data_IF_048195933985
#
_entry.id   IF_048195933985
#
_cell.length_a   1.000
_cell.length_b   1.000
_cell.length_c   1.000
_cell.angle_alpha   90.00
_cell.angle_beta   90.00
_cell.angle_gamma   90.00
#
_symmetry.space_group_name_H-M   'P 1'
#
loop_
_entity.id
_entity.type
_entity.pdbx_description
1 polymer ?
#
# COMPACT_ATOMS: atom_id res chain seq x y z
N UNK A 1 -18.05 -28.54 -15.35
CA UNK A 1 -17.02 -27.25 -15.96
C UNK A 1 -17.31 -25.98 -16.36
N UNK A 2 -17.90 -25.15 -15.42
CA UNK A 2 -18.25 -23.98 -15.49
C UNK A 2 -17.93 -22.80 -14.52
N UNK A 3 -16.79 -23.36 -13.91
CA UNK A 3 -16.24 -22.46 -12.65
C UNK A 3 -14.81 -21.47 -12.83
N UNK A 4 -14.08 -21.44 -13.79
CA UNK A 4 -12.93 -20.66 -13.91
C UNK A 4 -13.06 -19.25 -14.89
N UNK A 5 -14.26 -19.68 -15.79
CA UNK A 5 -14.63 -18.46 -16.75
C UNK A 5 -14.99 -17.30 -15.90
N UNK A 6 -16.00 -17.99 -14.90
CA UNK A 6 -17.00 -16.23 -14.33
C UNK A 6 -16.02 -15.82 -13.37
N UNK A 7 -14.99 -16.03 -13.15
CA UNK A 7 -14.02 -15.23 -11.97
C UNK A 7 -13.48 -14.27 -12.87
N UNK A 8 -13.39 -13.88 -13.94
CA UNK A 8 -12.68 -12.94 -14.28
C UNK A 8 -13.82 -12.12 -14.95
N UNK A 9 -14.74 -12.04 -13.70
CA UNK A 9 -15.79 -11.19 -13.85
C UNK A 9 -15.07 -10.13 -13.36
N UNK A 10 -15.15 -8.69 -13.59
CA UNK A 10 -14.53 -7.29 -13.16
C UNK A 10 -14.05 -6.90 -12.20
N UNK A 11 -12.64 -7.22 -11.14
CA UNK A 11 -12.67 -7.05 -10.28
C UNK A 11 -12.71 -5.66 -9.83
N UNK A 12 -13.59 -5.21 -9.38
CA UNK A 12 -14.01 -3.63 -8.80
C UNK A 12 -13.55 -3.68 -7.26
N UNK A 13 -12.94 -2.81 -6.77
CA UNK A 13 -12.21 -2.10 -5.72
C UNK A 13 -12.88 -0.42 -5.45
N UNK A 14 -12.81 -0.60 -4.22
CA UNK A 14 -13.21 0.81 -3.42
C UNK A 14 -12.40 1.25 -2.48
N UNK A 15 -12.19 2.91 -2.18
CA UNK A 15 -11.24 3.12 -0.81
C UNK A 15 -12.49 3.46 -0.23
N UNK A 16 -12.23 3.19 0.94
CA UNK A 16 -13.24 3.30 2.25
C UNK A 16 -12.05 4.61 3.58
N UNK A 17 -12.47 5.41 3.50
CA UNK A 17 -11.65 5.94 4.94
C UNK A 17 -11.55 4.92 5.99
N UNK A 18 -10.44 4.97 6.78
CA UNK A 18 -10.14 3.89 7.76
C UNK A 18 -10.57 4.14 8.92
N UNK A 19 -11.29 2.97 9.89
CA UNK A 19 -11.80 3.33 10.86
C UNK A 19 -11.09 2.69 11.98
N UNK A 20 -10.37 3.40 13.15
CA UNK A 20 -9.58 2.49 13.80
C UNK A 20 -10.46 1.74 15.09
N UNK A 21 -11.62 1.55 14.85
CA UNK A 21 -12.48 0.28 15.08
C UNK A 21 -12.02 -1.08 14.93
N UNK A 22 -11.75 -0.41 13.41
CA UNK A 22 -11.41 -1.85 12.81
C UNK A 22 -9.98 -2.06 12.26
N UNK A 23 -9.03 -1.78 13.70
CA UNK A 23 -6.98 -1.63 13.33
C UNK A 23 -7.15 -3.34 13.75
N UNK A 24 -8.04 -4.13 14.29
CA UNK A 24 -7.58 -5.52 14.66
C UNK A 24 -7.57 -6.40 12.79
N UNK A 25 -7.92 -5.85 11.90
CA UNK A 25 -8.10 -6.70 10.87
C UNK A 25 -6.85 -6.32 10.10
N UNK A 26 -6.43 -4.72 10.23
CA UNK A 26 -5.42 -4.49 9.85
C UNK A 26 -4.33 -5.66 10.72
N UNK A 27 -4.21 -5.12 12.13
CA UNK A 27 -3.13 -6.20 12.56
C UNK A 27 -3.45 -7.77 12.62
N UNK A 28 -4.49 -8.52 12.24
CA UNK A 28 -4.39 -9.74 11.67
C UNK A 28 -3.75 -10.35 10.24
N UNK A 29 -3.21 -8.94 9.29
CA UNK A 29 -3.30 -9.35 8.35
C UNK A 29 -0.99 -9.30 8.35
N UNK A 30 -0.99 -8.41 8.86
CA UNK A 30 0.15 -8.36 9.31
C UNK A 30 1.05 -8.98 10.59
N UNK A 31 1.18 -10.79 10.06
CA UNK A 31 1.41 -11.41 11.17
C UNK A 31 3.16 -12.00 11.18
N UNK A 32 4.15 -11.25 10.28
CA UNK A 32 5.26 -11.62 10.61
C UNK A 32 6.32 -10.48 10.69
N UNK A 33 7.57 -10.64 11.18
CA UNK A 33 8.26 -9.23 11.49
C UNK A 33 8.64 -8.54 10.00
N UNK A 34 8.71 -9.46 9.38
CA UNK A 34 9.34 -9.19 7.65
C UNK A 34 8.15 -8.52 7.09
N UNK A 35 7.22 -9.10 7.13
CA UNK A 35 5.63 -8.66 6.39
C UNK A 35 5.91 -6.69 6.89
N UNK A 36 5.69 -6.83 8.41
CA UNK A 36 5.66 -6.12 8.82
C UNK A 36 6.45 -4.54 8.21
N UNK A 37 7.97 -5.29 8.45
CA UNK A 37 8.85 -3.99 7.62
C UNK A 37 8.82 -4.37 6.07
N UNK A 38 8.39 -4.66 5.91
CA UNK A 38 7.94 -5.24 3.97
C UNK A 38 6.69 -3.88 3.50
N UNK A 39 5.71 -3.59 4.85
CA UNK A 39 4.15 -2.94 4.70
C UNK A 39 4.66 -1.67 5.24
N UNK A 40 5.29 -1.31 6.30
CA UNK A 40 5.48 0.07 6.69
C UNK A 40 6.92 0.09 6.94
N UNK A 41 7.80 -0.43 6.77
CA UNK A 41 9.69 0.15 6.72
C UNK A 41 9.82 -0.26 8.24
N UNK A 42 11.14 0.01 8.71
CA UNK A 42 11.38 -0.20 9.73
C UNK A 42 10.73 0.49 11.29
N UNK A 43 9.88 1.52 10.90
CA UNK A 43 9.22 2.48 11.91
C UNK A 43 8.27 1.61 13.42
N UNK A 44 8.62 0.41 12.67
CA UNK A 44 7.39 0.04 13.73
C UNK A 44 8.05 -1.72 14.25
N UNK A 45 7.66 -1.85 15.46
CA UNK A 45 7.90 -3.29 16.29
C UNK A 45 6.77 -4.32 16.08
N UNK A 46 7.54 -5.43 15.71
CA UNK A 46 6.63 -6.61 16.05
C UNK A 46 6.33 -7.34 16.87
N UNK A 47 5.20 -7.81 17.89
CA UNK A 47 4.03 -7.74 16.57
C UNK A 47 3.33 -5.81 16.73
N UNK A 48 2.36 -5.85 15.43
CA UNK A 48 2.04 -4.48 15.56
C UNK A 48 0.57 -4.34 16.64
N UNK A 49 0.52 -3.49 17.33
CA UNK A 49 -0.23 -2.90 17.96
C UNK A 49 -0.88 -1.95 17.97
N UNK A 50 -2.40 -1.86 18.53
CA UNK A 50 -3.29 -1.11 18.30
C UNK A 50 -3.05 0.18 18.75
N UNK A 51 -2.09 0.90 19.66
CA UNK A 51 -1.42 1.98 20.76
C UNK A 51 -0.56 2.49 19.21
N UNK A 52 0.56 1.78 19.02
CA UNK A 52 1.66 2.14 17.81
C UNK A 52 0.84 2.36 16.39
N UNK A 53 -0.33 1.89 15.92
CA UNK A 53 -0.91 2.67 14.79
C UNK A 53 -1.45 3.66 15.11
N UNK A 54 -2.63 3.63 16.67
CA UNK A 54 -3.34 5.22 16.54
C UNK A 54 -2.26 6.18 17.36
N UNK A 55 -1.22 6.09 17.46
CA UNK A 55 -0.22 7.43 17.81
C UNK A 55 0.31 7.58 15.70
N UNK A 56 0.53 6.58 15.30
CA UNK A 56 1.19 6.67 13.56
C UNK A 56 -0.11 7.33 13.06
N UNK A 57 -1.15 6.81 13.64
CA UNK A 57 -2.25 8.18 12.16
C UNK A 57 -2.82 9.72 13.24
N UNK A 58 -2.04 9.72 14.56
CA UNK A 58 -2.11 11.16 15.13
C UNK A 58 -1.44 12.33 13.98
N UNK A 59 -0.73 11.91 13.12
CA UNK A 59 -0.18 12.83 11.43
C UNK A 59 -1.45 13.19 10.90
N UNK A 60 -1.86 13.85 10.37
CA UNK A 60 -2.81 14.62 10.10
C UNK A 60 -2.40 14.72 8.32
N UNK A 61 -1.09 14.61 8.49
CA UNK A 61 -1.04 14.53 6.70
C UNK A 61 -1.24 13.00 6.19
N UNK A 62 -1.46 12.25 6.69
CA UNK A 62 -2.07 10.68 6.81
C UNK A 62 -3.38 10.41 6.04
N UNK A 63 -3.48 10.16 5.12
CA UNK A 63 -4.88 9.63 4.87
C UNK A 63 -5.32 8.08 4.53
N UNK A 64 -5.36 7.28 5.50
CA UNK A 64 -5.82 6.19 5.57
C UNK A 64 -7.51 5.45 4.98
N UNK A 65 -6.73 4.37 4.23
CA UNK A 65 -8.23 4.00 3.57
C UNK A 65 -8.21 2.28 4.02
N UNK A 66 -9.27 1.65 3.73
CA UNK A 66 -9.00 0.27 3.89
C UNK A 66 -9.54 -0.24 2.13
N UNK A 67 -8.82 -1.29 1.50
CA UNK A 67 -9.26 -1.42 0.07
C UNK A 67 -10.44 -2.75 0.05
N UNK A 68 -11.55 -2.32 -0.07
CA UNK A 68 -12.68 -3.18 -0.27
C UNK A 68 -12.99 -3.95 -1.66
N UNK A 69 -13.50 -4.82 -1.50
CA UNK A 69 -13.78 -5.46 -3.01
C UNK A 69 -15.31 -4.97 -3.57
N UNK A 70 -15.95 -4.61 -4.41
CA UNK A 70 -16.87 -3.70 -4.98
C UNK A 70 -18.43 -5.25 -4.88
N UNK A 71 -18.03 -6.38 -5.10
CA UNK A 71 -18.71 -7.46 -5.16
C UNK A 71 -19.32 -8.10 -4.33
N UNK A 72 -17.91 -8.23 -3.20
CA UNK A 72 -18.83 -9.11 -1.87
C UNK A 72 -18.87 -7.96 -0.99
N UNK A 73 -18.44 -6.66 -0.86
CA UNK A 73 -18.52 -5.80 0.18
C UNK A 73 -17.34 -5.81 1.01
N UNK A 74 -16.51 -6.46 0.95
CA UNK A 74 -15.44 -7.19 1.98
C UNK A 74 -14.30 -6.56 2.31
N UNK A 75 -13.83 -5.80 3.47
CA UNK A 75 -12.35 -5.48 3.57
C UNK A 75 -11.61 -6.26 2.88
N UNK A 76 -10.67 -6.41 1.84
CA UNK A 76 -9.79 -6.91 1.64
C UNK A 76 -8.01 -6.84 1.62
N UNK A 77 -7.95 -4.98 2.17
CA UNK A 77 -6.66 -4.58 2.30
C UNK A 77 -6.36 -3.12 2.78
N UNK A 78 -5.43 -2.35 2.69
CA UNK A 78 -5.29 -1.10 3.58
C UNK A 78 -4.25 -0.66 2.80
N UNK A 79 -4.63 0.73 2.44
CA UNK A 79 -2.86 1.62 2.30
C UNK A 79 -3.12 3.15 2.44
N UNK A 80 -1.90 3.92 2.49
CA UNK A 80 -2.40 5.10 3.25
C UNK A 80 -1.86 5.89 1.94
N UNK A 81 -2.57 7.18 1.57
CA UNK A 81 -1.66 8.28 1.29
C UNK A 81 -1.68 9.38 1.91
N UNK A 82 0.17 9.97 2.00
CA UNK A 82 0.54 11.18 2.83
C UNK A 82 0.27 12.34 1.87
N UNK A 83 0.04 13.38 2.58
CA UNK A 83 0.53 14.52 1.60
C UNK A 83 1.52 15.40 2.01
N UNK A 84 2.73 14.98 1.02
CA UNK A 84 4.05 15.55 1.64
C UNK A 84 4.19 16.99 1.55
N UNK A 85 3.52 17.76 0.25
CA UNK A 85 3.35 19.03 0.47
C UNK A 85 2.50 19.54 -0.89
N UNK A 86 2.39 20.47 -1.30
CA UNK A 86 1.02 20.97 -2.04
C UNK A 86 1.64 20.60 -3.38
N UNK A 87 2.70 19.74 -4.24
CA UNK A 87 2.99 19.50 -5.33
C UNK A 87 3.25 17.72 -4.98
N UNK A 88 3.22 16.95 -3.50
CA UNK A 88 3.74 16.04 -3.51
C UNK A 88 2.82 15.52 -3.03
N UNK A 89 2.32 14.34 -3.33
CA UNK A 89 2.24 12.83 -2.15
C UNK A 89 2.67 11.76 -2.20
N UNK A 90 2.28 10.72 -1.38
CA UNK A 90 3.13 9.32 -1.25
C UNK A 90 2.21 8.76 -0.82
N UNK A 91 2.49 7.70 -1.77
CA UNK A 91 1.69 6.28 -1.70
C UNK A 91 2.42 5.43 -0.21
N UNK A 92 1.66 4.87 0.15
CA UNK A 92 2.26 4.07 1.64
C UNK A 92 1.59 3.14 1.92
N UNK A 93 2.04 1.90 2.81
CA UNK A 93 1.73 1.18 3.45
C UNK A 93 0.23 0.42 2.58
N UNK A 94 0.70 0.02 0.93
CA UNK A 94 -0.43 -0.57 0.21
C UNK A 94 -0.02 -2.40 0.57
N UNK A 95 -1.57 -2.82 1.19
CA UNK A 95 -1.48 -4.11 1.30
C UNK A 95 -2.79 -4.78 1.01
N UNK A 96 -2.21 -5.74 0.21
CA UNK A 96 -3.68 -7.00 -0.20
C UNK A 96 -2.99 -7.87 1.49
N UNK A 97 -4.43 -8.01 1.68
CA UNK A 97 -4.29 -8.45 3.13
C UNK A 97 -4.54 -10.36 3.31
N UNK A 98 -5.41 -10.88 2.43
CA UNK A 98 -5.76 -11.99 1.86
C UNK A 98 -4.19 -12.80 1.43
N UNK A 99 -3.16 -13.32 1.93
CA UNK A 99 -2.60 -13.84 0.14
C UNK A 99 -3.06 -14.81 -1.00
N UNK A 100 -4.57 -15.11 -0.73
CA UNK A 100 -5.26 -16.15 -1.90
C UNK A 100 -5.40 -15.01 -2.67
N UNK A 101 -5.92 -13.73 -2.18
CA UNK A 101 -5.90 -12.65 -3.00
C UNK A 101 -4.91 -11.73 -4.11
N UNK A 102 -3.61 -12.32 -3.69
CA UNK A 102 -2.77 -11.51 -4.20
C UNK A 102 -2.24 -12.33 -5.48
N UNK A 103 -1.82 -11.47 -6.48
CA UNK A 103 -1.27 -12.00 -7.99
C UNK A 103 -2.84 -12.02 -8.66
N UNK A 104 -3.67 -11.72 -8.45
CA UNK A 104 -4.86 -12.02 -9.06
C UNK A 104 -5.50 -10.28 -10.15
N UNK A 105 -4.00 -9.12 -9.62
CA UNK A 105 -4.51 -7.60 -10.67
C UNK A 105 -4.83 -7.33 -9.34
N UNK A 106 -5.39 -7.18 -7.95
CA UNK A 106 -5.80 -6.55 -7.26
C UNK A 106 -5.03 -5.10 -6.98
N UNK A 107 -3.64 -5.63 -6.31
CA UNK A 107 -2.72 -4.43 -6.56
C UNK A 107 -2.60 -3.08 -7.41
N UNK A 108 -2.64 -3.50 -8.81
CA UNK A 108 -2.47 -2.72 -9.91
C UNK A 108 -4.20 -1.72 -9.65
N UNK A 109 -5.10 -2.18 -9.29
CA UNK A 109 -6.35 -1.47 -9.09
C UNK A 109 -6.55 -0.71 -8.10
N UNK A 110 -5.59 -1.46 -6.74
CA UNK A 110 -5.50 -0.46 -5.52
C UNK A 110 -4.38 0.69 -5.76
N UNK A 111 -3.58 0.45 -6.97
CA UNK A 111 -2.55 1.77 -7.36
C UNK A 111 -3.49 2.95 -7.97
N UNK A 112 -4.15 2.29 -9.08
CA UNK A 112 -4.88 3.46 -10.04
C UNK A 112 -5.78 4.24 -9.24
N UNK A 113 -6.60 3.62 -8.08
CA UNK A 113 -7.59 3.79 -6.97
C UNK A 113 -6.84 5.00 -6.06
N UNK A 114 -5.69 4.93 -5.34
CA UNK A 114 -4.85 5.38 -4.78
C UNK A 114 -4.41 7.01 -5.25
N UNK A 115 -4.12 6.79 -7.00
CA UNK A 115 -3.84 7.83 -7.77
C UNK A 115 -4.77 8.67 -8.03
N UNK A 116 -5.88 8.40 -7.86
CA UNK A 116 -7.89 8.97 -8.31
C UNK A 116 -7.69 9.73 -7.37
N UNK A 117 -7.44 8.78 -5.65
CA UNK A 117 -7.77 9.66 -4.48
C UNK A 117 -6.86 11.01 -3.83
N UNK A 118 -5.49 10.39 -4.66
CA UNK A 118 -4.71 11.36 -4.53
C UNK A 118 -4.92 12.86 -5.64
N UNK A 119 -4.87 12.81 -6.40
CA UNK A 119 -5.92 14.22 -6.83
C UNK A 119 -6.67 14.64 -6.28
N UNK A 120 -7.90 14.36 -5.59
CA UNK A 120 -8.93 15.20 -5.11
C UNK A 120 -8.26 15.31 -3.44
N UNK A 121 -7.37 14.90 -2.83
CA UNK A 121 -6.05 15.51 -1.58
C UNK A 121 -5.37 16.61 -1.79
N UNK A 122 -4.93 16.39 -3.05
CA UNK A 122 -3.88 17.52 -2.78
C UNK A 122 -3.41 18.14 -4.84
N UNK A 123 -3.78 17.76 -5.63
CA UNK A 123 -3.92 17.72 -6.93
C UNK A 123 -2.06 17.99 -7.03
N UNK A 124 -1.69 16.85 -6.80
CA UNK A 124 -0.23 16.43 -7.08
C UNK A 124 0.32 16.79 -8.40
N UNK A 125 1.28 17.38 -8.21
CA UNK A 125 2.49 17.06 -10.02
C UNK A 125 3.36 15.85 -9.66
N UNK A 126 3.41 15.42 -8.43
CA UNK A 126 4.48 14.09 -8.13
C UNK A 126 3.13 13.02 -7.64
N UNK A 127 3.52 11.60 -7.66
CA UNK A 127 3.27 10.97 -6.70
C UNK A 127 4.65 10.31 -6.53
N UNK A 128 4.59 9.64 -5.45
CA UNK A 128 5.59 8.49 -4.88
C UNK A 128 5.45 7.49 -4.01
N UNK A 129 6.38 6.67 -4.37
CA UNK A 129 6.27 5.32 -3.34
C UNK A 129 7.48 4.88 -3.03
N UNK A 130 7.55 4.11 -1.80
CA UNK A 130 9.10 3.40 -1.90
C UNK A 130 8.74 1.95 -1.91
N UNK A 131 9.81 1.17 -2.22
CA UNK A 131 9.45 -0.04 -2.57
C UNK A 131 10.97 -1.15 -2.33
N UNK A 132 11.41 -2.02 -1.68
CA UNK A 132 12.13 -2.76 -1.23
C UNK A 132 12.98 -3.27 -2.84
N UNK A 133 13.89 -3.84 -3.06
CA UNK A 133 14.64 -4.46 -4.27
C UNK A 133 13.84 -5.38 -4.49
N UNK A 134 14.00 -6.22 -3.41
CA UNK A 134 13.59 -7.91 -3.32
C UNK A 134 11.97 -7.85 -3.66
N UNK A 135 11.39 -6.85 -3.31
CA UNK A 135 9.84 -7.11 -3.82
C UNK A 135 9.78 -6.86 -5.73
N UNK A 136 9.80 -7.81 -6.18
CA UNK A 136 9.97 -7.84 -7.74
C UNK A 136 8.35 -7.80 -7.98
N UNK A 137 7.37 -8.19 -7.54
CA UNK A 137 6.37 -8.32 -8.17
C UNK A 137 5.62 -6.77 -8.21
N UNK A 138 5.99 -5.93 -6.66
CA UNK A 138 5.50 -4.69 -6.31
C UNK A 138 6.21 -3.79 -7.28
N UNK A 139 6.95 -3.75 -7.47
CA UNK A 139 8.32 -2.98 -8.60
C UNK A 139 7.30 -3.17 -9.97
N UNK A 140 7.23 -4.59 -10.86
CA UNK A 140 6.29 -4.87 -12.08
C UNK A 140 5.23 -3.97 -11.77
N UNK A 141 4.42 -4.14 -10.61
CA UNK A 141 2.92 -3.41 -10.94
C UNK A 141 3.18 -2.17 -10.76
N UNK A 142 4.10 -1.43 -9.82
CA UNK A 142 4.06 0.08 -10.20
C UNK A 142 4.73 0.76 -11.26
N UNK A 143 5.61 0.00 -11.95
CA UNK A 143 5.70 0.40 -13.29
C UNK A 143 4.63 -0.07 -14.19
N UNK A 144 3.68 -0.78 -14.03
CA UNK A 144 2.69 -1.20 -15.37
C UNK A 144 1.85 -0.44 -15.03
N UNK A 145 1.76 1.09 -14.03
CA UNK A 145 1.14 2.08 -13.67
C UNK A 145 1.76 3.25 -14.25
N UNK A 146 3.25 3.76 -14.26
CA UNK A 146 3.88 4.65 -15.06
C UNK A 146 4.58 5.06 -14.06
N UNK A 147 4.55 4.64 -13.18
CA UNK A 147 5.52 4.55 -11.92
C UNK A 147 7.56 4.15 -12.48
N UNK A 148 8.22 5.26 -12.08
CA UNK A 148 9.77 4.80 -12.66
C UNK A 148 10.57 4.99 -11.77
N UNK A 149 11.44 4.00 -11.21
CA UNK A 149 12.17 3.84 -10.25
C UNK A 149 13.46 5.19 -10.48
N UNK A 150 13.39 5.87 -9.67
CA UNK A 150 14.32 7.32 -8.76
C UNK A 150 15.84 6.61 -8.45
N UNK A 151 16.82 6.46 -9.01
CA UNK A 151 18.12 5.92 -9.35
C UNK A 151 18.92 6.86 -8.07
N UNK A 152 18.62 7.80 -7.95
CA UNK A 152 19.17 8.85 -7.17
C UNK A 152 18.65 9.02 -5.66
N UNK A 153 17.74 8.01 -5.52
CA UNK A 153 17.08 8.23 -3.95
C UNK A 153 17.08 6.94 -3.55
N UNK A 154 18.16 6.06 -2.55
CA UNK A 154 17.78 4.59 -2.05
C UNK A 154 18.09 5.11 -0.84
N UNK A 155 17.24 3.78 -0.12
CA UNK A 155 17.50 3.72 1.33
C UNK A 155 18.61 2.04 1.54
N UNK A 156 19.09 1.92 2.59
CA UNK A 156 19.31 0.45 3.30
C UNK A 156 18.75 0.73 4.81
N UNK A 157 17.78 -0.29 4.95
CA UNK A 157 17.89 -0.48 5.92
C UNK A 157 18.22 -2.28 6.74
N UNK A 158 18.42 -2.07 8.03
CA UNK A 158 18.83 -3.58 8.86
C UNK A 158 17.70 -4.18 9.12
N UNK A 159 17.73 -5.60 8.68
CA UNK A 159 16.27 -5.84 9.01
C UNK A 159 17.25 -7.36 9.44
N UNK A 160 16.47 -7.64 10.68
CA UNK A 160 17.45 -9.34 10.98
C UNK A 160 18.72 -9.75 10.61
N UNK A 161 19.27 -8.57 10.42
CA UNK A 161 20.65 -8.47 10.36
C UNK A 161 21.29 -8.43 9.33
N UNK A 162 20.42 -8.38 7.99
CA UNK A 162 20.49 -8.84 6.68
C UNK A 162 20.27 -6.91 5.72
N UNK A 163 21.05 -6.63 4.91
CA UNK A 163 20.96 -5.30 4.34
C UNK A 163 19.25 -5.13 3.65
N UNK A 164 18.05 -4.80 3.77
CA UNK A 164 17.17 -4.56 2.61
C UNK A 164 17.35 -3.12 2.11
N UNK A 165 17.60 -3.08 0.59
CA UNK A 165 17.48 -2.16 -0.05
C UNK A 165 16.20 -1.80 -0.20
N UNK A 166 15.88 -0.25 -0.24
CA UNK A 166 14.50 0.18 -1.06
C UNK A 166 14.71 0.95 -2.00
N UNK A 167 14.25 1.51 -2.92
CA UNK A 167 14.03 2.33 -3.73
C UNK A 167 12.59 3.57 -3.47
N UNK A 168 12.74 4.75 -4.39
CA UNK A 168 11.62 5.74 -4.30
C UNK A 168 11.30 5.05 -5.79
N UNK A 169 10.20 5.40 -6.11
CA UNK A 169 9.23 5.19 -7.35
C UNK A 169 8.85 6.39 -7.60
N UNK A 170 8.58 7.15 -8.41
CA UNK A 170 7.84 8.55 -8.85
C UNK A 170 6.74 7.99 -9.90
N UNK A 171 5.97 8.99 -9.83
CA UNK A 171 4.77 9.20 -11.09
C UNK A 171 4.58 10.63 -10.90
N UNK A 172 5.38 11.36 -12.65
CA UNK A 172 4.77 12.82 -13.05
C UNK A 172 3.56 12.51 -13.90
N UNK A 173 2.58 13.55 -13.38
CA UNK A 173 1.25 14.02 -13.75
C UNK A 173 1.30 15.40 -14.85
#
# INVERSE_FOLDING_TARGET
MLSLSLKKLCKMIYLRPFELLEVNRLISWVNSPELLVQFSGPGFNFPLTKVAWDKHLSDTSIHPYFVVDLNTDETIGYSEIVKVDENEVKLCRLLIGDPDLRGLGLGKLLVRELIYESLAIASPKRILLNVYNHNTAAIKCYQSEGFVINESVSKTSLVDGMEWKSFQMDLML
#
